data_IF_151183044663
#
_entry.id   IF_151183044663
#
_cell.length_a   1.000
_cell.length_b   1.000
_cell.length_c   1.000
_cell.angle_alpha   90.00
_cell.angle_beta   90.00
_cell.angle_gamma   90.00
#
_symmetry.space_group_name_H-M   'P 1'
#
loop_
_entity.id
_entity.type
_entity.pdbx_description
1 polymer ?
#
# COMPACT_ATOMS: atom_id res chain seq x y z
N UNK A 1 83.94 13.94 -36.21
CA UNK A 1 82.85 13.59 -36.43
C UNK A 1 81.53 13.75 -35.57
N UNK A 2 80.74 14.85 -35.91
CA UNK A 2 79.88 15.68 -35.24
C UNK A 2 77.82 14.60 -35.18
N UNK A 3 77.81 13.98 -34.59
CA UNK A 3 76.95 13.17 -34.49
C UNK A 3 75.41 14.60 -33.55
N UNK A 4 74.48 14.73 -34.75
CA UNK A 4 73.37 15.58 -34.84
C UNK A 4 72.23 14.63 -34.37
N UNK A 5 71.26 15.05 -32.64
CA UNK A 5 70.44 14.35 -32.36
C UNK A 5 69.39 15.15 -32.99
N UNK A 6 68.64 14.57 -33.85
CA UNK A 6 67.09 14.58 -34.12
C UNK A 6 66.05 13.98 -32.77
N UNK A 7 65.72 15.22 -32.61
CA UNK A 7 63.86 14.91 -31.46
C UNK A 7 63.12 14.91 -32.21
N UNK A 8 62.34 13.98 -31.93
CA UNK A 8 61.20 13.55 -32.63
C UNK A 8 60.25 14.07 -31.47
N UNK A 9 59.03 15.16 -31.71
CA UNK A 9 58.25 15.63 -30.89
C UNK A 9 57.34 15.12 -31.19
N UNK A 10 56.05 14.04 -30.57
CA UNK A 10 54.91 13.20 -30.38
C UNK A 10 54.09 14.02 -29.93
N UNK A 11 53.04 14.53 -30.69
CA UNK A 11 52.11 15.55 -30.68
C UNK A 11 51.18 14.63 -30.14
N UNK A 12 50.79 14.09 -28.89
CA UNK A 12 49.24 13.06 -28.50
C UNK A 12 48.29 14.43 -28.26
N UNK A 13 47.51 14.24 -29.22
CA UNK A 13 46.29 14.91 -28.87
C UNK A 13 45.28 13.61 -28.18
N UNK A 14 45.03 14.72 -27.14
CA UNK A 14 43.99 14.21 -25.85
C UNK A 14 42.80 14.58 -26.32
N UNK A 15 41.76 13.98 -26.86
CA UNK A 15 40.17 14.38 -27.07
C UNK A 15 39.66 13.61 -25.95
N UNK A 16 39.45 14.95 -25.27
CA UNK A 16 38.68 14.32 -23.99
C UNK A 16 37.13 14.06 -24.17
N UNK A 17 36.75 12.94 -24.25
CA UNK A 17 35.63 12.40 -24.25
C UNK A 17 34.72 13.32 -23.30
N UNK A 18 33.77 14.26 -23.55
CA UNK A 18 32.63 14.67 -22.37
C UNK A 18 31.57 13.66 -21.71
N UNK A 19 31.66 12.97 -20.84
CA UNK A 19 30.91 11.85 -20.19
C UNK A 19 29.89 12.66 -19.70
N UNK A 20 28.50 12.43 -20.45
CA UNK A 20 27.63 12.95 -19.84
C UNK A 20 26.59 12.33 -19.23
N UNK A 21 27.11 12.98 -17.89
CA UNK A 21 26.54 12.34 -16.61
C UNK A 21 25.27 12.26 -16.82
N UNK A 22 24.24 11.58 -17.33
CA UNK A 22 22.56 11.41 -17.16
C UNK A 22 22.04 11.93 -16.14
N UNK A 23 21.66 12.77 -15.85
CA UNK A 23 21.09 13.08 -14.72
C UNK A 23 19.55 12.10 -14.14
N UNK A 24 20.07 11.32 -13.60
CA UNK A 24 18.91 10.24 -12.64
C UNK A 24 18.05 11.22 -12.70
N UNK A 25 16.72 11.01 -13.13
CA UNK A 25 15.38 11.11 -13.36
C UNK A 25 15.06 11.16 -12.09
N UNK A 26 15.06 11.83 -11.20
CA UNK A 26 14.15 12.17 -10.18
C UNK A 26 12.95 11.70 -10.46
N UNK A 27 12.00 10.23 -9.61
CA UNK A 27 10.77 10.20 -9.86
C UNK A 27 9.96 10.80 -8.48
N UNK A 28 9.26 11.62 -9.23
CA UNK A 28 8.23 12.28 -8.13
C UNK A 28 7.24 11.29 -6.98
N UNK A 29 6.97 11.59 -5.67
CA UNK A 29 6.17 10.97 -4.69
C UNK A 29 5.45 11.33 -4.85
N UNK A 30 4.41 10.46 -5.02
CA UNK A 30 3.04 10.57 -4.58
C UNK A 30 2.81 11.44 -3.48
N UNK A 31 3.51 12.30 -2.24
CA UNK A 31 3.34 13.00 -1.57
C UNK A 31 2.83 14.58 -1.69
N UNK A 32 3.58 14.84 -3.26
CA UNK A 32 3.75 16.51 -3.84
C UNK A 32 2.03 16.36 -4.80
N UNK A 33 1.68 15.14 -5.03
CA UNK A 33 0.00 15.36 -5.60
C UNK A 33 -1.03 15.28 -4.06
N UNK A 34 -0.74 14.72 -3.64
CA UNK A 34 -2.04 14.43 -1.99
C UNK A 34 -2.31 16.85 -1.82
N UNK A 35 -3.60 16.35 -1.79
CA UNK A 35 -3.99 17.37 -1.86
C UNK A 35 -4.88 17.77 -0.60
N UNK A 36 -4.94 19.02 0.23
CA UNK A 36 -5.72 18.68 1.76
C UNK A 36 -7.45 17.37 1.95
N UNK A 37 -7.26 16.97 2.66
CA UNK A 37 -8.44 16.04 3.31
C UNK A 37 -10.12 16.45 3.05
N UNK A 38 -10.21 15.57 2.47
CA UNK A 38 -11.69 16.41 2.64
C UNK A 38 -12.69 16.19 3.93
N UNK A 39 -12.98 17.61 4.84
CA UNK A 39 -13.19 17.61 5.94
C UNK A 39 -14.43 16.49 6.25
N UNK A 40 -15.18 16.63 5.48
CA UNK A 40 -16.55 15.66 5.67
C UNK A 40 -16.37 14.36 4.51
N UNK A 41 -15.37 14.24 4.39
CA UNK A 41 -15.03 12.82 3.45
C UNK A 41 -14.57 12.14 4.69
N UNK A 42 -14.28 10.62 3.70
CA UNK A 42 -13.62 9.36 4.03
C UNK A 42 -15.10 8.39 4.78
N UNK A 43 -14.49 7.88 6.21
CA UNK A 43 -15.76 7.01 7.08
C UNK A 43 -15.45 7.23 8.20
N UNK A 44 -16.37 7.66 9.22
CA UNK A 44 -16.48 7.66 10.48
C UNK A 44 -17.68 7.21 10.82
N UNK A 45 -18.07 6.21 11.97
CA UNK A 45 -18.69 5.53 12.98
C UNK A 45 -18.39 5.51 14.32
N UNK A 46 -19.14 6.46 15.08
CA UNK A 46 -18.28 6.86 16.07
C UNK A 46 -18.18 5.86 17.18
N UNK A 47 -19.52 4.10 16.80
CA UNK A 47 -19.28 3.10 17.96
C UNK A 47 -17.96 1.94 17.25
N UNK A 48 -17.07 2.29 16.74
CA UNK A 48 -15.97 1.68 16.38
C UNK A 48 -14.73 2.73 15.34
N UNK A 49 -13.73 1.74 15.88
CA UNK A 49 -12.37 2.11 15.27
C UNK A 49 -12.69 1.76 13.64
N UNK A 50 -12.08 2.57 12.65
CA UNK A 50 -12.11 2.23 11.37
C UNK A 50 -10.79 2.33 10.80
N UNK A 51 -9.92 0.98 10.38
CA UNK A 51 -8.73 0.46 9.23
C UNK A 51 -8.82 0.26 8.29
N UNK A 52 -7.64 -0.02 7.69
CA UNK A 52 -7.81 -0.71 6.50
C UNK A 52 -8.62 -0.21 5.37
N UNK A 53 -8.48 1.05 4.76
CA UNK A 53 -9.25 0.79 3.34
C UNK A 53 -8.97 0.31 2.31
N UNK A 54 -9.99 -0.34 1.57
CA UNK A 54 -10.16 -0.53 0.53
C UNK A 54 -11.17 -0.32 -0.41
N UNK A 55 -10.63 0.40 -1.62
CA UNK A 55 -12.15 0.40 -2.37
C UNK A 55 -11.91 0.91 -3.95
N UNK A 56 -13.47 -0.17 -4.34
CA UNK A 56 -13.65 -0.53 -5.03
C UNK A 56 -14.97 0.66 -6.27
N UNK A 57 -15.19 0.77 -7.18
CA UNK A 57 -16.28 1.35 -7.88
C UNK A 57 -16.99 0.04 -8.71
N UNK A 58 -18.33 0.36 -8.25
CA UNK A 58 -19.26 -0.68 -8.53
C UNK A 58 -20.23 0.05 -9.87
N UNK A 59 -20.12 0.21 -10.68
CA UNK A 59 -21.32 1.07 -11.46
C UNK A 59 -21.13 2.96 -11.30
N UNK A 60 -21.79 3.16 -10.68
CA UNK A 60 -22.14 4.43 -9.69
C UNK A 60 -21.85 4.87 -8.72
N UNK A 61 -21.07 3.75 -7.90
CA UNK A 61 -21.15 3.64 -6.24
C UNK A 61 -19.36 3.29 -6.04
N UNK A 62 -18.80 3.85 -5.00
CA UNK A 62 -17.81 2.96 -4.30
C UNK A 62 -17.95 2.66 -3.36
N UNK A 63 -17.45 1.57 -3.16
CA UNK A 63 -17.55 0.47 -1.88
C UNK A 63 -16.08 0.46 -1.30
N UNK A 64 -16.15 1.01 0.30
CA UNK A 64 -14.81 1.05 0.48
C UNK A 64 -15.15 -0.67 1.97
N UNK A 65 -14.45 -1.24 2.11
CA UNK A 65 -14.19 -2.16 2.66
C UNK A 65 -13.25 -2.14 3.66
N UNK A 66 -13.22 -1.91 4.89
CA UNK A 66 -12.73 -1.52 6.20
C UNK A 66 -12.55 -3.01 7.57
N UNK A 67 -11.47 -2.74 8.08
CA UNK A 67 -11.66 -3.19 9.17
C UNK A 67 -12.41 -2.25 9.80
N UNK A 68 -13.08 -3.11 10.99
CA UNK A 68 -13.66 -2.34 11.75
C UNK A 68 -14.15 -3.31 13.47
N UNK A 69 -13.99 -2.27 14.30
CA UNK A 69 -14.04 -3.18 15.63
C UNK A 69 -14.50 -2.08 17.10
N UNK A 70 -15.39 -2.40 17.43
CA UNK A 70 -15.89 -1.51 18.97
C UNK A 70 -15.11 -1.05 19.34
N UNK A 71 -15.31 0.58 19.61
CA UNK A 71 -14.87 2.08 19.89
C UNK A 71 -14.93 1.03 21.64
N UNK A 72 -15.52 0.60 22.10
CA UNK A 72 -15.49 -0.08 23.87
C UNK A 72 -14.33 -0.92 23.34
N UNK A 73 -13.65 -0.96 24.76
CA UNK A 73 -12.46 -1.54 24.24
C UNK A 73 -10.94 -1.43 23.61
N UNK A 74 -10.88 0.48 23.27
CA UNK A 74 -9.99 0.84 22.73
C UNK A 74 -9.31 0.31 21.44
N UNK A 75 -8.05 0.96 21.53
CA UNK A 75 -7.37 0.07 20.17
C UNK A 75 -7.17 -1.07 20.31
N UNK A 76 -7.15 -1.87 21.12
CA UNK A 76 -6.38 -2.85 20.99
C UNK A 76 -7.51 -4.35 21.03
N UNK A 77 -8.72 -3.58 21.20
CA UNK A 77 -9.51 -5.07 21.23
C UNK A 77 -9.60 -5.08 19.21
N UNK A 78 -8.90 -4.49 18.60
CA UNK A 78 -8.84 -4.84 17.07
C UNK A 78 -8.84 -6.72 16.53
N UNK A 79 -8.05 -7.46 17.80
CA UNK A 79 -6.89 -8.39 18.13
C UNK A 79 -8.19 -9.67 17.79
N UNK A 80 -9.22 -9.33 19.17
CA UNK A 80 -10.67 -10.15 19.01
C UNK A 80 -11.92 -9.74 18.74
N UNK A 81 -12.23 -8.36 18.05
CA UNK A 81 -13.52 -7.85 17.73
C UNK A 81 -13.36 -7.19 16.50
N UNK A 82 -12.35 -7.83 15.49
CA UNK A 82 -12.49 -7.16 14.24
C UNK A 82 -13.43 -7.68 13.67
N UNK A 83 -13.98 -6.99 12.19
CA UNK A 83 -15.35 -6.80 11.46
C UNK A 83 -14.54 -6.49 10.30
N UNK A 84 -15.06 -7.37 8.89
CA UNK A 84 -14.65 -6.37 7.75
C UNK A 84 -15.82 -5.96 7.13
N UNK A 85 -16.03 -4.14 7.23
CA UNK A 85 -17.30 -4.56 6.66
C UNK A 85 -17.35 -3.75 5.34
N UNK A 86 -18.16 -3.44 5.40
CA UNK A 86 -18.61 -2.23 3.56
C UNK A 86 -19.35 -1.42 4.55
N UNK A 87 -18.76 -0.34 3.51
CA UNK A 87 -19.63 1.02 3.90
C UNK A 87 -19.71 1.71 2.06
N UNK A 88 -21.06 2.40 1.55
CA UNK A 88 -20.99 2.88 0.33
C UNK A 88 -20.85 4.64 0.30
N UNK A 89 -20.29 5.30 -1.02
CA UNK A 89 -21.05 6.62 -1.44
C UNK A 89 -21.13 6.69 -2.67
N UNK A 90 -21.70 8.00 -2.92
CA UNK A 90 -21.43 8.15 -4.78
C UNK A 90 -20.55 8.53 -4.72
N UNK A 91 -19.63 9.81 -4.15
CA UNK A 91 -18.33 10.33 -3.94
C UNK A 91 -17.02 9.31 -3.98
N UNK A 92 -16.20 9.37 -4.34
CA UNK A 92 -14.67 8.57 -3.99
C UNK A 92 -14.40 8.96 -2.77
N UNK A 93 -14.44 10.43 -2.38
CA UNK A 93 -13.61 10.82 -1.30
C UNK A 93 -14.81 11.26 0.16
N UNK A 94 -16.12 10.10 -0.46
CA UNK A 94 -16.72 10.45 0.63
C UNK A 94 -17.85 11.17 1.01
N UNK A 95 -18.52 11.61 1.66
CA UNK A 95 -18.57 10.57 3.66
C UNK A 95 -18.82 9.19 3.00
N UNK A 96 -18.42 7.98 3.31
CA UNK A 96 -18.87 6.79 2.85
C UNK A 96 -19.78 6.62 4.12
N UNK A 97 -21.47 5.70 3.80
CA UNK A 97 -22.07 5.39 5.23
C UNK A 97 -21.87 3.90 4.78
N UNK A 98 -22.05 3.63 6.16
CA UNK A 98 -22.11 2.03 6.64
C UNK A 98 -23.44 1.42 5.60
N UNK A 99 -22.87 0.07 4.82
CA UNK A 99 -23.66 -0.67 4.37
C UNK A 99 -23.74 -2.20 4.81
N UNK A 100 -22.82 -2.93 5.37
CA UNK A 100 -23.06 -4.13 6.29
C UNK A 100 -21.78 -4.25 6.49
N UNK A 101 -22.00 -5.46 7.74
CA UNK A 101 -20.77 -6.27 8.17
C UNK A 101 -21.07 -7.44 7.24
N UNK A 102 -19.31 -7.34 6.68
CA UNK A 102 -19.27 -8.85 5.10
C UNK A 102 -18.58 -9.97 6.02
N UNK A 103 -17.82 -9.64 6.60
CA UNK A 103 -16.85 -10.59 7.32
C UNK A 103 -16.69 -11.05 9.06
N UNK A 104 -17.60 -11.82 9.03
CA UNK A 104 -17.22 -12.13 10.81
C UNK A 104 -16.50 -13.66 11.35
N UNK A 105 -15.38 -13.85 12.12
CA UNK A 105 -15.12 -14.51 12.78
C UNK A 105 -15.52 -15.92 12.16
N UNK A 106 -15.29 -17.31 11.95
CA UNK A 106 -15.86 -18.56 11.78
C UNK A 106 -15.28 -19.15 12.43
N UNK A 107 -15.94 -20.20 13.57
CA UNK A 107 -15.77 -20.92 14.49
C UNK A 107 -15.02 -22.19 13.55
N UNK A 108 -14.24 -22.73 14.27
CA UNK A 108 -13.43 -24.17 13.97
C UNK A 108 -13.32 -23.95 12.34
N UNK A 109 -12.49 -22.99 12.04
CA UNK A 109 -12.22 -22.42 10.73
C UNK A 109 -10.70 -22.02 10.76
N UNK A 110 -9.81 -21.69 9.55
CA UNK A 110 -8.58 -21.08 9.72
C UNK A 110 -8.66 -19.40 10.30
N UNK A 111 -9.88 -18.69 10.29
CA UNK A 111 -10.05 -17.33 10.55
C UNK A 111 -11.35 -17.52 11.72
N UNK A 112 -10.63 -18.43 12.63
CA UNK A 112 -11.12 -19.03 14.16
C UNK A 112 -11.47 -17.12 14.84
N UNK A 113 -10.84 -16.55 15.10
CA UNK A 113 -10.58 -15.89 16.25
C UNK A 113 -11.08 -14.41 15.37
N UNK A 114 -10.39 -13.94 14.29
CA UNK A 114 -10.24 -11.99 13.76
C UNK A 114 -10.51 -12.93 12.19
N UNK A 115 -10.80 -11.64 11.62
CA UNK A 115 -11.02 -11.36 10.38
C UNK A 115 -10.55 -9.76 10.24
N UNK A 116 -9.50 -9.36 9.49
CA UNK A 116 -8.94 -7.74 9.45
C UNK A 116 -8.37 -7.85 8.36
N UNK A 117 -7.91 -6.38 8.24
CA UNK A 117 -7.16 -6.08 6.81
C UNK A 117 -8.18 -6.25 5.37
N UNK A 118 -9.06 -6.26 5.10
CA UNK A 118 -9.81 -6.66 4.13
C UNK A 118 -8.97 -5.52 2.54
N UNK A 119 -8.62 -6.71 1.53
CA UNK A 119 -8.34 -5.81 0.42
C UNK A 119 -9.50 -6.36 -0.72
N UNK A 120 -10.22 -5.47 -1.18
CA UNK A 120 -10.90 -5.74 -2.30
C UNK A 120 -10.78 -5.88 -3.75
N UNK A 121 -10.52 -6.54 -4.71
CA UNK A 121 -10.13 -6.57 -5.73
C UNK A 121 -11.43 -7.33 -7.14
N UNK A 122 -11.08 -6.89 -8.63
CA UNK A 122 -12.25 -7.85 -9.35
C UNK A 122 -11.62 -8.41 -10.00
N UNK A 123 -11.42 -10.05 -10.31
CA UNK A 123 -11.04 -10.97 -10.58
C UNK A 123 -12.29 -11.71 -12.12
N UNK A 124 -11.63 -11.11 -13.09
CA UNK A 124 -12.70 -11.57 -14.53
C UNK A 124 -13.99 -10.93 -13.64
N UNK A 125 -15.05 -11.93 -13.07
CA UNK A 125 -16.32 -11.46 -13.32
C UNK A 125 -16.51 -11.29 -11.84
N UNK A 126 -15.92 -11.73 -10.95
CA UNK A 126 -15.93 -12.48 -9.20
C UNK A 126 -15.25 -10.87 -8.39
N UNK A 127 -16.15 -10.75 -7.50
CA UNK A 127 -15.32 -9.70 -6.81
C UNK A 127 -14.38 -10.75 -5.30
N UNK A 128 -12.89 -10.21 -5.31
CA UNK A 128 -12.85 -11.12 -4.45
C UNK A 128 -12.12 -10.06 -3.23
N UNK A 129 -12.35 -9.90 -2.08
CA UNK A 129 -12.06 -10.06 -0.79
C UNK A 129 -10.72 -11.10 -0.11
N UNK A 130 -9.57 -10.03 0.22
CA UNK A 130 -8.33 -11.19 0.54
C UNK A 130 -8.57 -10.26 2.51
N UNK A 131 -8.28 -11.53 3.06
CA UNK A 131 -8.51 -10.72 4.38
C UNK A 131 -7.61 -11.61 5.42
N UNK A 132 -6.91 -11.44 6.63
CA UNK A 132 -6.05 -12.02 7.62
C UNK A 132 -7.03 -12.28 8.89
N UNK A 133 -6.09 -13.64 8.93
CA UNK A 133 -6.77 -14.29 10.59
C UNK A 133 -5.79 -13.86 11.52
N UNK A 134 -6.30 -14.72 12.94
CA UNK A 134 -5.48 -14.28 14.19
C UNK A 134 -3.80 -14.70 14.52
N UNK A 135 -3.75 -15.86 13.39
CA UNK A 135 -2.34 -16.21 13.10
C UNK A 135 -1.50 -15.49 11.56
N UNK A 136 -2.15 -14.09 11.80
CA UNK A 136 -1.32 -13.58 10.27
C UNK A 136 -1.29 -14.26 9.02
N UNK A 137 -2.02 -15.26 8.81
CA UNK A 137 -2.04 -15.78 7.47
C UNK A 137 -3.32 -15.05 6.51
N UNK A 138 -3.31 -15.45 5.45
CA UNK A 138 -4.14 -14.74 4.27
C UNK A 138 -5.00 -15.66 3.61
N UNK A 139 -5.86 -14.97 3.65
CA UNK A 139 -6.94 -16.18 2.90
C UNK A 139 -8.09 -15.14 2.04
N UNK A 140 -9.21 -15.28 1.31
CA UNK A 140 -10.07 -14.76 0.34
C UNK A 140 -11.41 -14.84 0.73
N UNK A 141 -12.55 -14.19 0.46
CA UNK A 141 -13.60 -14.65 0.28
C UNK A 141 -14.11 -13.92 -1.40
N UNK A 142 -14.94 -14.85 -1.93
CA UNK A 142 -15.57 -14.31 -3.05
C UNK A 142 -16.80 -14.54 -3.54
N UNK A 143 -17.17 -13.21 -4.49
CA UNK A 143 -18.79 -13.35 -4.36
C UNK A 143 -18.68 -12.74 -6.22
N UNK A 144 -19.98 -13.27 -6.65
CA UNK A 144 -20.59 -12.57 -7.94
C UNK A 144 -20.84 -11.27 -8.11
N UNK A 145 -21.61 -10.81 -6.67
CA UNK A 145 -21.59 -9.41 -6.78
C UNK A 145 -21.04 -8.94 -5.62
N UNK A 146 -20.57 -7.71 -5.56
CA UNK A 146 -20.40 -6.71 -4.26
C UNK A 146 -20.83 -6.75 -3.10
N UNK A 147 -22.06 -7.17 -3.10
CA UNK A 147 -23.02 -7.27 -1.83
C UNK A 147 -22.93 -8.53 -1.34
N UNK A 148 -22.28 -9.47 -1.86
CA UNK A 148 -22.04 -11.30 -1.89
C UNK A 148 -23.29 -11.86 -2.22
N UNK A 149 -23.63 -13.08 -1.96
CA UNK A 149 -23.29 -13.66 -0.56
C UNK A 149 -21.66 -13.98 -1.15
N UNK A 150 -21.01 -14.16 0.20
CA UNK A 150 -19.28 -14.23 -0.09
C UNK A 150 -18.94 -15.82 0.21
N UNK A 151 -18.61 -16.31 -0.38
CA UNK A 151 -17.79 -17.50 0.06
C UNK A 151 -16.49 -17.93 0.01
N UNK A 152 -15.89 -18.15 1.33
CA UNK A 152 -14.51 -17.83 2.03
C UNK A 152 -13.67 -19.40 1.75
N UNK A 153 -12.53 -18.81 1.40
CA UNK A 153 -11.60 -20.02 1.10
C UNK A 153 -10.89 -20.52 2.53
N UNK A 154 -9.97 -21.82 2.54
CA UNK A 154 -9.22 -21.71 3.68
C UNK A 154 -8.24 -21.27 3.24
N UNK A 155 -7.15 -20.57 4.07
CA UNK A 155 -5.89 -20.09 4.03
C UNK A 155 -5.05 -21.16 2.64
N UNK A 156 -4.78 -19.31 2.46
CA UNK A 156 -3.84 -19.35 0.70
C UNK A 156 -2.70 -19.34 1.14
N UNK A 157 -1.95 -18.26 2.26
CA UNK A 157 -1.12 -17.81 2.12
C UNK A 157 -0.28 -17.65 3.96
N UNK A 158 0.60 -17.95 3.86
CA UNK A 158 1.34 -17.95 5.30
C UNK A 158 2.05 -16.24 5.88
N UNK A 159 1.90 -15.49 4.88
CA UNK A 159 1.80 -13.98 5.68
C UNK A 159 0.57 -13.43 5.90
N UNK A 160 0.96 -12.04 6.05
CA UNK A 160 0.02 -11.10 6.86
C UNK A 160 -0.17 -9.45 5.64
N UNK A 161 -1.32 -8.78 6.24
CA UNK A 161 -1.55 -7.67 5.23
C UNK A 161 -1.22 -7.65 3.45
N UNK A 162 -2.09 -8.18 3.15
CA UNK A 162 -2.48 -9.00 1.34
C UNK A 162 -2.58 -7.32 1.29
N UNK A 163 -1.69 -7.79 0.01
CA UNK A 163 -1.84 -6.36 -1.17
C UNK A 163 -1.93 -6.73 -2.59
N UNK A 164 -3.27 -7.26 -2.98
CA UNK A 164 -3.29 -8.27 -4.47
C UNK A 164 -3.11 -7.28 -5.60
N UNK A 165 -2.72 -7.65 -6.69
CA UNK A 165 -2.47 -7.34 -7.87
C UNK A 165 -2.76 -8.32 -8.76
N UNK A 166 -4.05 -7.75 -9.71
CA UNK A 166 -4.65 -8.63 -10.86
C UNK A 166 -4.15 -8.44 -12.04
N UNK A 167 -3.45 -9.48 -12.54
CA UNK A 167 -2.77 -8.76 -14.10
C UNK A 167 -3.77 -9.35 -15.01
N UNK A 168 -3.25 -9.08 -16.37
CA UNK A 168 -4.32 -8.63 -16.95
C UNK A 168 -4.88 -10.05 -17.88
N UNK A 169 -4.21 -11.02 -17.74
CA UNK A 169 -4.46 -12.68 -17.40
C UNK A 169 -5.06 -13.29 -16.71
N UNK A 170 -5.69 -12.22 -15.84
CA UNK A 170 -5.99 -13.05 -14.66
C UNK A 170 -5.24 -13.82 -13.44
N UNK A 171 -4.03 -13.68 -13.37
CA UNK A 171 -3.01 -14.22 -12.58
C UNK A 171 -2.82 -12.73 -11.81
N UNK A 172 -2.94 -13.36 -10.62
CA UNK A 172 -2.73 -12.78 -8.87
C UNK A 172 -1.36 -12.32 -8.52
N UNK A 173 -0.39 -11.35 -7.97
CA UNK A 173 0.37 -10.92 -7.57
C UNK A 173 0.17 -10.44 -6.31
N UNK A 174 0.24 -11.16 -4.74
CA UNK A 174 0.14 -10.88 -3.80
C UNK A 174 1.47 -10.58 -2.92
N UNK A 175 1.28 -9.02 -2.47
CA UNK A 175 2.18 -8.46 -1.78
C UNK A 175 1.96 -8.36 -0.14
N UNK A 176 2.48 -8.69 0.74
CA UNK A 176 2.27 -8.75 1.42
C UNK A 176 3.58 -8.70 3.31
N UNK A 177 3.21 -8.36 4.19
CA UNK A 177 4.16 -8.72 5.35
C UNK A 177 4.52 -9.97 6.06
N UNK A 178 5.51 -9.92 6.34
CA UNK A 178 5.84 -11.40 7.01
C UNK A 178 6.54 -10.73 8.41
N UNK A 179 6.29 -11.87 9.72
CA UNK A 179 7.08 -11.18 10.85
C UNK A 179 8.00 -12.31 11.06
N UNK A 180 9.55 -11.20 10.64
CA UNK A 180 10.70 -12.68 10.70
C UNK A 180 11.60 -12.40 12.14
N UNK A 181 12.58 -13.56 12.63
CA UNK A 181 13.16 -13.09 13.71
C UNK A 181 14.38 -13.13 13.00
N UNK A 182 15.34 -11.82 13.38
CA UNK A 182 16.39 -11.67 12.76
C UNK A 182 17.23 -10.99 13.71
N UNK A 183 18.28 -11.96 14.22
CA UNK A 183 18.97 -12.13 15.39
C UNK A 183 18.03 -12.08 17.14
N UNK A 184 17.97 -11.03 18.06
CA UNK A 184 16.87 -10.30 18.82
C UNK A 184 15.87 -9.89 18.61
N UNK A 185 15.61 -9.47 17.27
CA UNK A 185 14.90 -8.89 16.86
C UNK A 185 13.58 -9.15 15.99
N UNK A 186 12.25 -8.75 16.28
CA UNK A 186 11.42 -9.04 15.19
C UNK A 186 11.49 -8.01 14.24
N UNK A 187 11.62 -8.24 12.50
CA UNK A 187 11.42 -7.57 11.67
C UNK A 187 9.79 -7.99 10.67
N UNK A 188 9.70 -6.89 10.25
CA UNK A 188 8.45 -6.75 9.59
C UNK A 188 9.06 -6.93 8.04
N UNK A 189 9.35 -8.12 7.39
CA UNK A 189 9.46 -8.42 5.69
C UNK A 189 8.69 -7.93 4.99
N UNK A 190 8.66 -7.50 3.77
CA UNK A 190 8.17 -7.67 2.45
C UNK A 190 8.07 -9.33 1.83
N UNK A 191 7.41 -9.54 1.88
CA UNK A 191 7.27 -11.24 0.91
C UNK A 191 5.87 -10.71 0.22
N UNK A 192 5.75 -11.20 -1.22
CA UNK A 192 5.38 -11.63 -2.20
C UNK A 192 4.93 -13.31 -2.59
N UNK A 193 3.96 -13.66 -3.05
CA UNK A 193 3.27 -14.68 -3.85
C UNK A 193 2.32 -14.78 -5.30
N UNK A 194 2.44 -15.18 -6.23
CA UNK A 194 1.54 -15.53 -7.16
C UNK A 194 1.09 -16.46 -7.57
N UNK A 195 0.19 -16.36 -7.89
CA UNK A 195 -1.04 -17.80 -8.68
C UNK A 195 -1.50 -17.29 -9.90
N UNK A 196 -1.40 -18.33 -10.94
CA UNK A 196 -2.30 -18.20 -12.15
C UNK A 196 -3.72 -17.79 -11.98
N UNK A 197 -4.22 -18.24 -10.89
CA UNK A 197 -5.39 -17.66 -10.71
C UNK A 197 -5.86 -17.50 -8.99
N UNK A 198 -6.44 -16.35 -8.84
CA UNK A 198 -6.80 -16.02 -6.88
C UNK A 198 -6.97 -17.22 -6.21
N UNK A 199 -7.68 -18.59 -6.49
CA UNK A 199 -7.67 -19.54 -6.14
C UNK A 199 -6.91 -20.15 -5.60
N UNK A 200 -5.44 -20.02 -5.88
CA UNK A 200 -4.21 -20.47 -5.53
C UNK A 200 -3.71 -21.79 -6.60
N UNK A 201 -3.20 -22.68 -6.58
CA UNK A 201 -1.92 -22.64 -5.47
C UNK A 201 -0.62 -21.28 -5.61
N UNK A 202 -0.89 -20.74 -4.53
CA UNK A 202 -0.07 -19.52 -4.50
C UNK A 202 1.45 -20.17 -4.05
N UNK A 203 2.70 -19.35 -5.30
CA UNK A 203 3.85 -19.75 -5.16
C UNK A 203 4.51 -18.42 -4.55
N UNK A 204 5.48 -18.57 -3.66
CA UNK A 204 6.26 -17.67 -3.18
C UNK A 204 7.51 -17.21 -3.72
N UNK A 205 7.50 -15.96 -4.06
CA UNK A 205 8.25 -15.15 -4.91
C UNK A 205 10.09 -15.01 -4.48
N UNK A 206 10.92 -15.35 -4.61
CA UNK A 206 12.39 -15.50 -4.47
C UNK A 206 12.64 -15.84 -2.75
N UNK A 207 12.20 -16.53 -2.92
CA UNK A 207 12.00 -17.29 -1.25
C UNK A 207 13.21 -17.29 -0.72
N UNK A 208 14.19 -17.16 -1.27
CA UNK A 208 15.74 -17.35 -0.79
C UNK A 208 15.87 -16.17 0.27
N UNK A 209 15.35 -14.68 -0.30
CA UNK A 209 14.93 -13.51 0.27
C UNK A 209 14.61 -13.46 1.80
N UNK A 210 14.92 -13.00 2.50
CA UNK A 210 14.89 -12.84 3.85
C UNK A 210 13.92 -11.49 4.38
N UNK A 211 13.87 -10.49 2.65
CA UNK A 211 12.94 -9.17 2.75
C UNK A 211 13.25 -8.84 1.17
N UNK A 212 11.94 -8.61 0.98
CA UNK A 212 12.24 -7.61 -0.83
C UNK A 212 12.52 -6.47 -0.62
N UNK A 213 12.54 -5.72 0.07
CA UNK A 213 12.58 -4.33 0.46
C UNK A 213 14.03 -4.19 1.27
N UNK A 214 14.98 -2.79 0.59
CA UNK A 214 16.31 -2.99 1.03
C UNK A 214 16.56 -2.70 2.31
N UNK A 215 17.53 -2.78 2.50
CA UNK A 215 18.73 -2.37 4.17
C UNK A 215 17.39 -3.46 5.13
N UNK A 216 16.45 -3.66 5.13
CA UNK A 216 16.02 -4.57 6.23
C UNK A 216 14.46 -3.59 6.47
N UNK A 217 14.07 -2.52 5.72
CA UNK A 217 12.97 -1.52 5.73
C UNK A 217 11.87 -2.42 6.09
N UNK A 218 11.01 -1.57 6.68
CA UNK A 218 10.29 -2.55 7.74
C UNK A 218 8.75 -1.60 7.25
N UNK A 219 7.82 -2.75 6.97
CA UNK A 219 6.45 -2.63 6.36
C UNK A 219 5.59 -2.64 7.71
N UNK A 220 4.04 -2.41 7.46
CA UNK A 220 2.92 -2.25 7.82
C UNK A 220 1.98 -2.22 6.49
N UNK A 221 0.69 -3.04 6.65
CA UNK A 221 -0.54 -2.43 5.22
C UNK A 221 0.14 -1.82 3.79
N UNK A 222 0.64 -2.76 3.45
CA UNK A 222 0.99 -2.13 2.02
C UNK A 222 -0.41 -2.54 0.96
N UNK A 223 -0.53 -1.44 -0.13
CA UNK A 223 -0.97 -1.12 -0.79
C UNK A 223 0.01 -1.19 -2.30
N UNK A 224 -0.25 -2.13 -3.32
CA UNK A 224 0.13 -2.29 -4.56
C UNK A 224 -0.87 -1.95 -5.80
N UNK A 225 -0.23 -1.21 -6.94
CA UNK A 225 -0.23 -0.94 -8.28
C UNK A 225 0.65 -1.76 -9.24
N UNK A 226 -0.34 -1.57 -10.55
CA UNK A 226 1.02 -1.02 -11.81
C UNK A 226 0.72 -0.64 -12.36
N UNK A 227 1.78 0.63 -12.94
CA UNK A 227 1.65 1.60 -13.81
C UNK A 227 3.52 1.85 -14.30
N UNK A 228 3.26 2.66 -15.37
CA UNK A 228 4.60 2.82 -16.07
C UNK A 228 5.59 1.59 -15.71
N UNK A 229 5.17 0.59 -16.46
CA UNK A 229 6.23 -0.80 -16.24
C UNK A 229 6.90 -1.10 -15.34
N UNK A 230 6.11 -1.05 -13.93
CA UNK A 230 6.36 -0.89 -12.65
C UNK A 230 5.68 -1.44 -11.62
N UNK A 231 5.92 -2.31 -11.05
CA UNK A 231 5.17 -2.25 -9.52
C UNK A 231 5.70 -1.19 -8.84
N UNK A 232 4.52 -0.73 -8.22
CA UNK A 232 4.38 0.29 -6.71
C UNK A 232 4.15 0.16 -5.77
N UNK A 233 4.08 0.62 -4.65
CA UNK A 233 3.73 0.24 -3.50
C UNK A 233 4.09 1.30 -2.45
N UNK A 234 3.14 1.44 -1.95
CA UNK A 234 3.10 2.86 -0.48
C UNK A 234 2.47 1.71 0.87
N UNK A 235 3.63 1.66 1.57
CA UNK A 235 2.65 0.96 2.95
C UNK A 235 3.18 1.98 4.27
N UNK A 236 3.20 1.47 5.39
CA UNK A 236 3.66 2.32 6.91
C UNK A 236 4.65 2.13 6.90
N UNK A 237 6.33 2.90 7.11
CA UNK A 237 7.46 2.74 7.36
C UNK A 237 7.02 2.15 9.27
N UNK A 238 7.41 1.09 9.38
CA UNK A 238 6.60 0.58 10.68
C UNK A 238 7.85 1.04 11.75
N UNK A 239 9.03 0.75 11.67
CA UNK A 239 9.63 1.20 12.14
C UNK A 239 10.58 2.37 12.55
N UNK A 240 10.10 3.02 11.20
CA UNK A 240 11.02 4.13 10.53
C UNK A 240 12.70 4.40 10.20
N UNK A 241 13.19 2.75 9.23
CA UNK A 241 13.97 2.65 9.26
C UNK A 241 14.36 3.49 8.10
N UNK A 242 12.96 3.49 7.12
CA UNK A 242 13.25 4.00 5.47
C UNK A 242 13.23 5.37 5.31
N UNK A 243 12.40 6.31 6.38
CA UNK A 243 12.28 7.49 6.53
C UNK A 243 12.89 8.26 7.84
N UNK A 244 13.53 7.62 8.99
CA UNK A 244 13.73 8.29 9.80
C UNK A 244 12.78 8.10 10.74
N UNK A 245 11.74 8.37 10.28
CA UNK A 245 9.99 8.71 11.41
C UNK A 245 9.58 7.17 11.35
N UNK A 246 8.62 6.84 13.03
CA UNK A 246 8.09 5.78 12.89
C UNK A 246 6.62 6.09 12.23
N UNK A 247 5.93 5.24 11.55
CA UNK A 247 4.67 4.95 11.37
C UNK A 247 3.81 5.59 10.71
N UNK A 248 4.74 6.43 10.08
CA UNK A 248 4.40 7.30 8.29
C UNK A 248 4.34 6.48 7.47
N UNK A 249 3.48 7.68 5.78
CA UNK A 249 3.73 6.79 4.59
C UNK A 249 4.78 6.80 4.15
N UNK A 250 5.25 5.60 3.29
CA UNK A 250 6.59 5.59 2.36
C UNK A 250 6.50 4.83 1.39
N UNK A 251 7.62 5.18 0.15
CA UNK A 251 6.51 4.75 -1.31
C UNK A 251 8.07 4.17 -1.84
N UNK A 252 7.69 3.00 -2.34
CA UNK A 252 8.98 1.83 -2.70
C UNK A 252 7.87 1.87 -4.43
N UNK A 253 9.24 1.43 -5.49
CA UNK A 253 8.82 0.98 -6.79
C UNK A 253 9.55 -0.26 -7.13
N UNK A 254 9.65 -0.69 -7.98
CA UNK A 254 10.35 -2.35 -8.61
C UNK A 254 9.76 -2.67 -10.36
N UNK A 255 10.96 -3.19 -10.84
CA UNK A 255 10.79 -3.09 -12.26
C UNK A 255 9.98 -5.05 -12.25
N UNK A 256 10.75 -5.56 -11.86
CA UNK A 256 10.43 -7.12 -11.54
C UNK A 256 9.81 -7.86 -10.72
N UNK A 257 9.18 -7.26 -9.67
CA UNK A 257 8.66 -7.29 -8.28
C UNK A 257 9.35 -8.28 -7.21
N UNK A 258 10.76 -8.12 -7.39
CA UNK A 258 11.67 -9.51 -6.42
C UNK A 258 12.47 -7.88 -5.74
N UNK A 259 13.18 -7.13 -6.86
CA UNK A 259 14.01 -5.85 -6.22
C UNK A 259 13.66 -4.59 -6.14
N UNK A 260 13.12 -4.26 -4.78
CA UNK A 260 12.21 -2.88 -4.16
C UNK A 260 13.42 -2.03 -4.22
N UNK A 261 13.10 -0.66 -5.06
CA UNK A 261 13.72 0.54 -4.20
C UNK A 261 12.92 1.38 -3.77
N UNK A 262 13.86 2.12 -2.56
CA UNK A 262 13.11 2.91 -2.02
C UNK A 262 12.89 4.53 -2.83
N UNK A 263 11.57 5.16 -2.95
CA UNK A 263 11.44 6.37 -3.94
C UNK A 263 12.63 7.66 -3.29
N UNK A 264 11.91 7.56 -1.75
CA UNK A 264 12.25 9.15 -1.47
C UNK A 264 12.31 8.58 -0.07
N UNK A 265 13.67 9.34 1.14
CA UNK A 265 13.23 9.30 2.22
C UNK A 265 12.35 10.33 3.28
N UNK A 266 11.83 11.13 2.59
CA UNK A 266 10.91 11.94 2.56
C UNK A 266 9.37 11.48 2.90
N UNK A 267 8.56 11.46 4.60
CA UNK A 267 7.51 10.95 4.06
C UNK A 267 6.29 11.27 3.72
N UNK A 268 5.47 10.30 2.98
CA UNK A 268 3.94 10.95 2.35
C UNK A 268 3.13 11.84 3.34
N UNK A 269 3.18 11.69 4.60
CA UNK A 269 2.18 12.07 5.85
C UNK A 269 2.91 12.12 7.12
N UNK A 270 2.14 13.65 7.97
CA UNK A 270 3.18 13.33 9.12
C UNK A 270 1.44 13.33 10.16
N UNK A 271 1.97 13.77 11.15
CA UNK A 271 0.42 13.32 12.23
C UNK A 271 -0.18 14.94 11.96
N UNK A 272 -0.26 15.76 11.33
CA UNK A 272 -1.41 16.87 11.23
C UNK A 272 -2.25 16.74 9.68
N UNK A 273 -3.05 16.56 9.88
CA UNK A 273 -3.90 16.48 8.42
C UNK A 273 -4.21 17.87 8.09
N UNK A 274 -3.94 18.59 7.17
CA UNK A 274 -4.85 19.60 7.02
C UNK A 274 -5.78 19.35 5.42
N UNK A 275 -7.27 19.93 6.10
CA UNK A 275 -8.44 19.74 5.27
C UNK A 275 -8.54 20.97 4.36
N UNK A 276 -9.67 20.85 3.42
CA UNK A 276 -10.12 21.67 2.29
C UNK A 276 -10.52 22.51 2.75
N UNK A 277 -11.28 22.95 3.86
CA UNK A 277 -11.22 24.24 4.43
C UNK A 277 -10.39 24.87 5.02
N UNK A 278 -8.89 24.61 5.03
CA UNK A 278 -7.94 25.14 5.64
C UNK A 278 -7.86 24.77 7.40
N UNK A 279 -8.81 24.07 8.01
CA UNK A 279 -9.03 23.26 9.12
C UNK A 279 -7.46 22.33 9.44
N UNK A 280 -6.80 22.44 10.16
CA UNK A 280 -5.82 21.49 10.49
C UNK A 280 -6.33 20.21 11.82
N UNK A 281 -5.80 19.20 11.79
CA UNK A 281 -5.75 18.24 13.20
C UNK A 281 -4.21 17.64 13.45
N UNK A 282 -4.17 17.53 14.32
CA UNK A 282 -2.91 16.66 14.77
C UNK A 282 -3.52 15.23 15.44
N UNK A 283 -3.58 14.69 14.57
CA UNK A 283 -4.05 13.18 15.42
C UNK A 283 -2.99 12.16 15.72
N UNK A 284 -3.09 11.32 16.93
CA UNK A 284 -2.49 10.38 17.61
C UNK A 284 -2.00 9.63 16.26
N UNK A 285 -2.48 8.66 15.52
CA UNK A 285 -1.81 7.88 14.55
C UNK A 285 -2.44 8.26 12.86
N UNK A 286 -1.41 7.98 12.08
CA UNK A 286 -2.34 8.32 10.44
C UNK A 286 -1.59 7.72 9.82
N UNK A 287 -1.72 6.31 9.49
CA UNK A 287 -1.17 4.85 8.93
C UNK A 287 -1.97 4.27 8.17
N UNK A 288 -1.37 2.94 7.86
CA UNK A 288 -2.30 2.11 6.69
C UNK A 288 -2.65 3.03 5.26
N UNK A 289 -1.84 3.53 4.62
CA UNK A 289 -1.93 3.80 3.23
C UNK A 289 -3.06 2.89 2.18
N UNK A 290 -3.62 3.50 1.62
CA UNK A 290 -4.69 3.12 0.87
C UNK A 290 -4.55 3.91 -0.55
N UNK A 291 -4.09 3.89 -1.72
CA UNK A 291 -3.95 4.26 -3.14
C UNK A 291 -5.27 4.08 -3.74
N UNK A 292 -6.09 4.93 -3.97
CA UNK A 292 -7.36 4.34 -5.33
C UNK A 292 -6.62 4.60 -6.55
N UNK A 293 -6.52 3.45 -7.41
CA UNK A 293 -5.81 3.96 -8.73
C UNK A 293 -7.44 3.54 -9.58
N UNK A 294 -6.85 4.16 -11.23
CA UNK A 294 -7.99 4.08 -12.04
C UNK A 294 -6.58 3.75 -13.21
N UNK A 295 -6.70 3.11 -14.53
CA UNK A 295 -5.91 3.32 -15.21
C UNK A 295 -4.49 3.25 -15.16
N UNK A 296 -3.75 2.96 -13.59
CA UNK A 296 -2.56 3.34 -13.54
C UNK A 296 -2.44 4.54 -12.82
N UNK A 297 -3.44 5.28 -12.79
CA UNK A 297 -3.22 6.88 -12.27
C UNK A 297 -4.12 7.04 -10.76
N UNK A 298 -3.42 7.45 -9.85
CA UNK A 298 -3.50 7.39 -8.34
C UNK A 298 -4.83 8.82 -8.15
N UNK A 299 -5.88 8.63 -7.74
CA UNK A 299 -6.83 9.75 -7.48
C UNK A 299 -7.26 10.15 -6.40
N UNK A 300 -6.98 8.97 -5.19
CA UNK A 300 -7.49 9.32 -3.82
C UNK A 300 -6.50 8.16 -3.24
N UNK A 301 -6.22 9.02 -1.72
CA UNK A 301 -4.71 8.61 -1.19
C UNK A 301 -6.07 8.50 0.54
N UNK A 302 -6.02 7.12 0.84
CA UNK A 302 -6.89 6.72 2.30
C UNK A 302 -6.14 6.81 3.45
N UNK A 303 -6.59 6.45 4.37
CA UNK A 303 -5.76 6.93 5.70
C UNK A 303 -6.47 6.01 7.18
N UNK A 304 -5.90 5.57 7.71
CA UNK A 304 -6.60 5.28 8.75
C UNK A 304 -5.92 6.09 10.07
N UNK A 305 -7.15 6.89 11.24
CA UNK A 305 -6.94 7.97 11.45
C UNK A 305 -7.15 7.71 13.42
N UNK A 306 -6.13 8.00 13.63
CA UNK A 306 -6.85 8.17 15.65
C UNK A 306 -6.81 9.58 15.94
N UNK A 307 -7.79 10.04 16.15
CA UNK A 307 -8.06 11.12 16.45
C UNK A 307 -7.48 11.96 18.11
N UNK A 308 -7.15 12.77 18.54
CA UNK A 308 -7.53 13.25 19.70
C UNK A 308 -8.10 12.23 20.70
N UNK A 309 -9.01 12.56 20.53
CA UNK A 309 -10.54 11.94 21.49
C UNK A 309 -10.67 10.27 21.47
N UNK A 310 -9.65 9.69 20.55
CA UNK A 310 -9.26 7.87 20.56
C UNK A 310 -10.03 7.42 19.28
N UNK A 311 -10.74 8.68 18.67
CA UNK A 311 -11.79 7.90 17.66
C UNK A 311 -10.96 7.69 16.37
N UNK A 312 -11.26 6.28 16.00
CA UNK A 312 -10.84 5.59 15.01
C UNK A 312 -12.01 5.83 13.55
N UNK A 313 -10.64 6.83 12.74
CA UNK A 313 -11.44 7.40 11.38
C UNK A 313 -10.92 7.02 10.16
N UNK A 314 -11.40 6.52 9.11
CA UNK A 314 -10.71 6.85 7.61
C UNK A 314 -10.77 8.32 7.41
N UNK A 315 -9.53 8.65 7.00
CA UNK A 315 -9.70 10.14 6.38
C UNK A 315 -9.17 10.23 4.59
N UNK A 316 -9.84 11.08 3.93
CA UNK A 316 -9.84 11.21 2.35
C UNK A 316 -9.58 12.12 1.91
N UNK A 317 -7.96 11.57 1.23
CA UNK A 317 -7.24 13.46 0.12
C UNK A 317 -7.74 12.56 -1.03
N UNK A 318 -7.99 13.78 -1.49
CA UNK A 318 -7.80 13.53 -3.55
C UNK A 318 -6.52 13.84 -3.86
N UNK A 319 -6.09 13.31 -4.97
CA UNK A 319 -5.31 12.66 -5.56
C UNK A 319 -4.89 13.90 -7.00
N UNK A 320 -4.09 14.72 -7.11
CA UNK A 320 -3.84 15.23 -8.45
C UNK A 320 -3.27 14.36 -9.90
N UNK A 321 -4.11 13.27 -9.84
CA UNK A 321 -3.85 12.53 -11.37
C UNK A 321 -2.33 12.00 -11.31
N UNK A 322 -1.95 11.24 -9.78
CA UNK A 322 -0.36 10.91 -9.75
C UNK A 322 -0.07 9.72 -10.37
N UNK A 323 1.03 9.80 -11.63
CA UNK A 323 1.40 8.34 -12.06
C UNK A 323 2.74 8.23 -12.17
N UNK A 324 3.56 7.13 -11.22
CA UNK A 324 4.45 7.01 -10.91
C UNK A 324 5.31 6.74 -12.33
N UNK A 325 6.47 7.39 -12.05
CA UNK A 325 7.49 7.97 -13.33
C UNK A 325 7.41 8.65 -13.59
N UNK A 326 6.51 9.59 -13.92
CA UNK A 326 6.04 11.44 -14.67
C UNK A 326 7.20 11.64 -13.16
N UNK A 327 8.18 12.47 -14.31
CA UNK A 327 8.73 13.77 -13.56
C UNK A 327 7.58 15.15 -14.21
N UNK A 328 7.06 15.75 -13.03
CA UNK A 328 6.02 16.61 -13.54
C UNK A 328 6.94 18.10 -14.45
N UNK A 329 6.16 18.00 -15.60
CA UNK A 329 6.86 19.51 -16.59
C UNK A 329 6.00 20.61 -16.33
N UNK A 330 6.59 20.93 -15.20
CA UNK A 330 5.89 21.85 -14.60
C UNK A 330 6.45 22.83 -13.39
N UNK A 331 7.88 22.93 -13.56
CA UNK A 331 8.27 24.63 -12.75
C UNK A 331 8.85 25.35 -13.68
N UNK A 332 8.42 26.00 -14.91
CA UNK A 332 8.94 27.31 -15.07
C UNK A 332 8.18 28.60 -14.60
#
# INVERSE_FOLDING_TARGET
MKFSLKVFIILLLVTSSKATIAQEQAFESIKNFIKPAKKDGGLKLSQYFLWCPSVIKVGNTYHMFASAWPAEGGMASWTAKSLCIRATSKNLLGPYEFAEVVLEKREGKWDNDRVHNPKIVKVGNKYVLYYISSANETGYAEADAITGPWTRSEKMMSFSNPAPLVRPDGSVYVFGRLSVKIGDKQVRTARAAEAASYKGPYQNLAPEKENLFPNNYELEDPTIWWANNQYNVICTDFAGVATGRNKVGVQYYSKDGINYQLLTKEPINTNEITYDDGSKEKFKRVERPFAYVENGVVKAYFLGCMTPDDKGVIVAHPVDDYVPGKSSSKKK
#
